data_IF_456922757757
#
_entry.id   IF_456922757757
#
_cell.length_a   1.000
_cell.length_b   1.000
_cell.length_c   1.000
_cell.angle_alpha   90.00
_cell.angle_beta   90.00
_cell.angle_gamma   90.00
#
_symmetry.space_group_name_H-M   'P 1'
#
loop_
_entity.id
_entity.type
_entity.pdbx_description
1 polymer ?
#
# COMPACT_ATOMS: atom_id res chain seq x y z
N UNK A 1 -4.92 14.68 12.61
CA UNK A 1 -4.44 13.28 12.94
C UNK A 1 -3.97 13.12 13.82
N UNK A 2 -3.25 14.30 14.71
CA UNK A 2 -2.48 14.32 16.50
C UNK A 2 -2.82 12.80 16.89
N UNK A 3 -2.19 12.63 17.90
CA UNK A 3 -2.35 11.08 18.47
C UNK A 3 -3.16 9.80 18.23
N UNK A 4 -3.27 10.06 16.97
CA UNK A 4 -3.73 8.73 16.26
C UNK A 4 -2.63 7.64 16.08
N UNK A 5 -3.01 6.53 16.27
CA UNK A 5 -1.81 5.40 16.02
C UNK A 5 -2.21 4.79 14.29
N UNK A 6 -0.75 4.33 14.39
CA UNK A 6 -0.89 3.85 13.04
C UNK A 6 0.04 2.43 12.92
N UNK A 7 -0.25 1.53 12.53
CA UNK A 7 0.66 0.59 11.93
C UNK A 7 1.04 0.28 10.74
N UNK A 8 2.10 0.21 10.55
CA UNK A 8 3.32 0.20 8.93
C UNK A 8 4.00 -0.91 8.73
N UNK A 9 2.74 -2.06 7.96
CA UNK A 9 3.52 -3.35 7.83
C UNK A 9 4.85 -3.01 6.47
N UNK A 10 5.65 -3.02 7.24
CA UNK A 10 6.88 -3.40 6.15
C UNK A 10 6.93 -4.56 4.84
N UNK A 11 6.95 -4.53 3.87
CA UNK A 11 7.10 -5.32 2.83
C UNK A 11 8.66 -5.65 1.94
N UNK A 12 9.45 -5.24 2.99
CA UNK A 12 10.84 -5.05 2.67
C UNK A 12 10.88 -4.17 1.69
N UNK A 13 10.89 -2.96 1.77
CA UNK A 13 11.39 -1.61 1.36
C UNK A 13 11.30 -0.39 2.47
N UNK A 14 12.69 -0.33 1.90
CA UNK A 14 13.08 1.35 2.52
C UNK A 14 12.29 2.75 3.13
N UNK A 15 11.39 2.28 2.10
CA UNK A 15 10.43 3.62 1.76
C UNK A 15 9.63 3.80 3.14
N UNK A 16 9.06 2.12 3.68
CA UNK A 16 8.39 2.28 5.21
C UNK A 16 9.21 3.37 5.94
N UNK A 17 10.11 3.18 6.07
CA UNK A 17 11.02 4.34 6.99
C UNK A 17 10.85 5.40 6.76
N UNK A 18 10.72 5.99 5.54
CA UNK A 18 10.18 7.19 5.13
C UNK A 18 8.74 7.54 5.74
N UNK A 19 7.64 6.23 5.61
CA UNK A 19 6.68 6.55 5.43
C UNK A 19 6.07 6.88 7.07
N UNK A 20 7.32 6.14 8.01
CA UNK A 20 6.98 6.38 9.32
C UNK A 20 7.35 7.72 9.42
N UNK A 21 9.11 8.70 9.61
CA UNK A 21 9.03 9.82 9.83
C UNK A 21 8.11 10.83 8.85
N UNK A 22 7.29 10.71 8.17
CA UNK A 22 6.72 11.70 7.47
C UNK A 22 5.51 11.60 8.63
N UNK A 23 4.39 10.29 8.89
CA UNK A 23 3.38 10.07 9.85
C UNK A 23 3.88 10.94 11.58
N UNK A 24 4.93 10.79 12.06
CA UNK A 24 5.30 11.16 13.07
C UNK A 24 5.85 12.35 13.09
N UNK A 25 5.99 13.41 12.15
CA UNK A 25 6.15 14.83 11.90
C UNK A 25 4.62 15.10 11.98
N UNK A 26 3.42 14.50 11.28
CA UNK A 26 2.04 14.29 11.67
C UNK A 26 1.52 14.82 12.88
N UNK A 27 2.44 14.10 14.03
CA UNK A 27 2.20 14.09 15.39
C UNK A 27 1.01 12.81 15.95
N UNK A 28 1.65 11.07 14.77
CA UNK A 28 0.71 10.13 14.87
C UNK A 28 2.18 9.10 15.65
N UNK A 29 1.07 8.39 16.18
CA UNK A 29 2.02 7.35 17.09
C UNK A 29 2.20 5.84 15.90
N UNK A 30 3.33 5.97 15.48
CA UNK A 30 3.85 5.05 14.78
C UNK A 30 3.99 3.60 15.14
N UNK A 31 3.56 2.43 14.69
CA UNK A 31 4.81 1.35 14.96
C UNK A 31 4.97 1.05 13.23
N UNK A 32 6.43 0.28 13.30
CA UNK A 32 6.39 -0.65 12.08
C UNK A 32 7.13 -2.07 12.10
N UNK A 33 6.04 -2.84 11.91
CA UNK A 33 6.24 -3.71 11.71
C UNK A 33 6.28 -4.92 10.32
N UNK A 34 7.40 -5.82 10.64
CA UNK A 34 7.53 -6.63 9.20
C UNK A 34 5.96 -7.48 9.10
N UNK A 35 5.83 -7.64 7.38
CA UNK A 35 5.07 -8.27 6.94
C UNK A 35 4.85 -9.70 7.92
N UNK A 36 5.93 -10.37 8.10
CA UNK A 36 5.83 -11.75 8.93
C UNK A 36 5.53 -11.31 10.45
N UNK A 37 5.67 -10.85 10.34
CA UNK A 37 5.65 -10.61 12.54
C UNK A 37 3.92 -9.77 12.46
N UNK A 38 3.74 -9.13 11.48
CA UNK A 38 2.39 -8.76 11.86
C UNK A 38 0.67 -9.45 12.13
N UNK A 39 0.76 -9.17 13.76
CA UNK A 39 -0.86 -9.77 14.12
C UNK A 39 -1.53 -8.59 14.40
N UNK A 40 -3.22 -9.11 13.70
CA UNK A 40 -4.19 -8.00 13.41
C UNK A 40 -4.37 -7.86 15.65
N UNK A 41 -4.37 -8.84 16.35
CA UNK A 41 -4.52 -8.85 17.86
C UNK A 41 -3.83 -8.34 18.49
N UNK A 42 -2.45 -8.02 18.09
CA UNK A 42 -1.37 -7.74 18.79
C UNK A 42 -1.28 -5.68 18.32
N UNK A 43 -1.26 -5.76 16.75
CA UNK A 43 -1.13 -4.31 15.97
C UNK A 43 -2.04 -3.68 15.95
N UNK A 44 -3.46 -3.61 16.82
CA UNK A 44 -4.24 -2.71 16.72
C UNK A 44 -4.39 -1.35 16.40
N UNK A 45 -4.34 -0.55 15.41
CA UNK A 45 -4.23 1.22 15.17
C UNK A 45 -5.70 1.41 14.48
N UNK A 46 -5.13 2.91 15.10
CA UNK A 46 -6.38 3.56 14.33
C UNK A 46 -6.27 3.45 12.40
N UNK A 47 -5.16 3.18 12.24
CA UNK A 47 -4.79 3.24 10.87
C UNK A 47 -3.78 2.23 10.42
N UNK A 48 -4.26 1.61 9.41
CA UNK A 48 -3.53 0.52 8.88
C UNK A 48 -2.41 1.08 7.85
N UNK A 49 -1.36 1.45 7.51
CA UNK A 49 0.08 1.36 6.41
C UNK A 49 0.36 0.19 5.46
N UNK A 50 -0.56 -0.58 4.86
CA UNK A 50 0.38 -1.68 4.13
C UNK A 50 1.03 -1.21 2.75
N UNK A 51 2.31 -1.51 3.07
CA UNK A 51 3.74 -0.60 2.77
C UNK A 51 4.10 -1.03 1.10
N UNK A 52 5.03 0.03 0.66
CA UNK A 52 5.83 -0.95 -0.75
C UNK A 52 6.62 -1.68 -0.70
N UNK A 53 6.74 -2.48 -1.64
CA UNK A 53 7.63 -3.83 -1.83
C UNK A 53 8.40 -4.50 -2.97
N UNK A 54 9.06 -5.28 -3.15
CA UNK A 54 9.43 -5.47 -4.25
C UNK A 54 8.37 -6.69 -4.39
N UNK A 55 8.69 -7.15 -5.57
CA UNK A 55 7.78 -8.38 -6.38
C UNK A 55 6.94 -8.55 -7.28
N UNK A 56 5.58 -9.50 -7.62
CA UNK A 56 4.47 -9.65 -8.60
C UNK A 56 3.23 -9.90 -7.87
N UNK A 57 2.97 -8.90 -7.76
CA UNK A 57 1.10 -8.68 -7.08
C UNK A 57 0.60 -10.30 -6.84
N UNK A 58 0.74 -10.71 -8.21
CA UNK A 58 -0.07 -11.37 -8.97
C UNK A 58 0.63 -13.10 -8.63
N UNK A 59 1.59 -13.03 -8.13
CA UNK A 59 2.76 -14.10 -7.58
C UNK A 59 1.68 -15.11 -6.76
N UNK A 60 1.28 -16.04 -7.22
CA UNK A 60 0.37 -17.01 -5.54
C UNK A 60 1.04 -17.71 -5.20
N UNK A 61 2.43 -18.03 -5.51
CA UNK A 61 3.64 -19.09 -5.18
C UNK A 61 4.73 -18.25 -4.01
N UNK A 62 4.47 -16.66 -3.87
CA UNK A 62 5.05 -15.92 -3.04
C UNK A 62 4.74 -15.72 -1.99
N UNK A 63 4.96 -16.47 -0.46
CA UNK A 63 5.21 -16.41 0.84
C UNK A 63 4.52 -15.09 1.29
N UNK A 64 5.42 -13.89 0.46
CA UNK A 64 5.16 -12.37 0.82
C UNK A 64 4.18 -12.46 0.32
N UNK A 65 3.30 -12.37 -1.17
CA UNK A 65 2.50 -11.83 -1.56
C UNK A 65 1.17 -12.24 -0.85
N UNK A 66 0.79 -13.58 -0.81
CA UNK A 66 0.17 -14.74 0.00
C UNK A 66 0.06 -13.83 1.56
N UNK A 67 0.87 -14.04 2.26
CA UNK A 67 0.75 -12.83 3.86
C UNK A 67 0.15 -11.20 3.63
N UNK A 68 0.89 -10.70 2.63
CA UNK A 68 0.44 -9.37 2.25
C UNK A 68 -1.36 -9.53 1.94
N UNK A 69 -1.57 -9.97 1.03
CA UNK A 69 -2.63 -10.53 0.66
C UNK A 69 -3.93 -10.47 1.77
N UNK A 70 -3.62 -11.42 2.71
CA UNK A 70 -4.07 -12.04 3.92
C UNK A 70 -4.61 -10.57 4.92
N UNK A 71 -2.96 -10.16 4.95
CA UNK A 71 -3.16 -8.68 5.92
C UNK A 71 -4.68 -7.80 5.45
N UNK A 72 -4.14 -7.39 4.06
CA UNK A 72 -5.37 -6.64 3.25
C UNK A 72 -6.83 -7.07 3.66
N UNK A 73 -6.98 -8.05 2.92
CA UNK A 73 -8.44 -8.57 2.66
C UNK A 73 -8.81 -8.50 4.25
N UNK A 74 -8.21 -9.03 5.03
CA UNK A 74 -8.62 -9.10 6.85
C UNK A 74 -8.63 -7.22 6.81
N UNK A 75 -8.06 -6.68 6.84
CA UNK A 75 -8.34 -5.37 7.09
C UNK A 75 -8.82 -4.88 6.92
N UNK A 76 -9.64 -5.40 4.80
CA UNK A 76 -10.61 -4.80 4.13
C UNK A 76 -12.40 -4.83 4.91
N UNK A 77 -12.05 -6.34 5.65
CA UNK A 77 -13.33 -7.12 5.56
C UNK A 77 -13.82 -6.30 7.12
N UNK A 78 -12.73 -5.95 7.87
CA UNK A 78 -13.16 -5.31 9.34
C UNK A 78 -14.04 -3.99 9.01
N UNK A 79 -13.47 -3.48 8.03
CA UNK A 79 -13.71 -1.68 7.88
C UNK A 79 -13.11 -0.66 8.15
N UNK A 80 -11.83 -1.26 9.00
CA UNK A 80 -10.97 -0.39 9.60
C UNK A 80 -10.11 0.33 8.70
N UNK A 81 -10.10 1.76 8.75
CA UNK A 81 -9.18 2.54 7.78
C UNK A 81 -7.79 1.76 7.73
N UNK A 82 -7.30 1.99 6.11
CA UNK A 82 -6.35 1.29 6.07
C UNK A 82 -5.72 2.62 4.40
N UNK A 83 -4.30 2.19 4.67
CA UNK A 83 -3.87 3.54 3.22
C UNK A 83 -2.86 2.07 2.35
N UNK A 84 -3.08 1.48 1.39
CA UNK A 84 -1.98 0.46 0.67
C UNK A 84 -1.15 1.57 -0.55
N UNK A 85 0.05 1.42 0.04
CA UNK A 85 1.41 2.37 -0.99
C UNK A 85 2.07 1.15 -1.86
N UNK A 86 2.21 1.60 -3.52
CA UNK A 86 2.57 0.83 -4.26
C UNK A 86 2.34 -0.50 -4.59
N UNK A 87 3.16 -1.62 -4.07
CA UNK A 87 2.95 -3.36 -4.36
C UNK A 87 1.35 -3.41 -3.23
N UNK A 88 1.39 -3.17 -2.20
CA UNK A 88 0.34 -3.31 -1.33
C UNK A 88 -1.42 -2.43 -2.23
N UNK A 89 -1.19 -1.25 -3.09
CA UNK A 89 -2.33 -0.91 -3.62
C UNK A 89 -2.57 -1.64 -5.08
N UNK A 90 -1.72 -2.22 -5.79
CA UNK A 90 -1.78 -3.56 -6.85
C UNK A 90 -2.38 -4.76 -6.25
N UNK A 91 -1.88 -5.43 -4.83
CA UNK A 91 -2.77 -5.92 -4.33
C UNK A 91 -4.27 -5.79 -4.05
N UNK A 92 -4.82 -4.95 -3.29
CA UNK A 92 -6.41 -4.25 -2.92
C UNK A 92 -6.51 -4.10 -4.55
N UNK A 93 -6.24 -3.39 -5.59
CA UNK A 93 -6.88 -3.62 -6.85
C UNK A 93 -7.25 -4.92 -6.97
N UNK A 94 -6.47 -6.09 -7.59
CA UNK A 94 -6.76 -7.27 -7.46
C UNK A 94 -7.71 -8.25 -6.21
N UNK A 95 -7.78 -7.43 -5.32
CA UNK A 95 -8.82 -8.32 -4.39
C UNK A 95 -10.23 -7.30 -4.33
N UNK A 96 -9.74 -6.45 -5.10
CA UNK A 96 -11.11 -5.47 -5.60
C UNK A 96 -12.02 -5.84 -6.95
N UNK A 97 -10.85 -6.89 -7.83
CA UNK A 97 -11.46 -7.10 -8.73
C UNK A 97 -11.04 -6.63 -10.22
N UNK A 98 -10.25 -5.30 -9.98
CA UNK A 98 -9.50 -4.57 -10.74
C UNK A 98 -8.26 -5.67 -11.67
N UNK A 99 -8.29 -5.32 -12.75
CA UNK A 99 -7.09 -5.92 -13.33
C UNK A 99 -5.80 -5.43 -13.05
N UNK A 100 -4.53 -6.21 -12.69
CA UNK A 100 -3.15 -5.70 -12.35
C UNK A 100 -2.55 -5.90 -13.23
N UNK A 101 -1.72 -5.44 -14.21
CA UNK A 101 -1.32 -5.51 -15.76
C UNK A 101 0.27 -4.98 -15.47
N UNK A 102 1.54 -6.17 -16.11
CA UNK A 102 2.77 -5.00 -16.17
C UNK A 102 2.49 -4.23 -17.14
N UNK A 103 3.26 -3.19 -17.41
CA UNK A 103 3.49 -1.71 -17.60
C UNK A 103 4.34 -2.20 -19.00
N UNK A 104 4.11 -1.69 -20.13
CA UNK A 104 4.59 -1.59 -21.38
C UNK A 104 6.68 -1.05 -21.03
N UNK A 105 6.25 0.13 -20.31
CA UNK A 105 7.40 1.12 -19.67
C UNK A 105 7.44 0.53 -18.52
N UNK A 106 8.51 0.24 -17.39
CA UNK A 106 8.19 0.50 -15.98
C UNK A 106 8.51 2.03 -15.55
N UNK A 107 7.95 2.67 -14.53
CA UNK A 107 7.75 4.06 -13.94
C UNK A 107 8.98 3.56 -12.73
N UNK A 108 10.85 3.24 -13.46
CA UNK A 108 10.89 3.29 -11.94
C UNK A 108 11.78 4.88 -11.67
N UNK A 109 12.25 5.50 -10.63
CA UNK A 109 12.52 6.49 -10.22
C UNK A 109 11.96 7.64 -11.07
N UNK A 110 10.52 7.86 -11.84
CA UNK A 110 10.03 9.00 -12.74
C UNK A 110 9.16 9.58 -11.64
N UNK A 111 9.39 11.03 -12.30
CA UNK A 111 8.63 12.24 -11.24
C UNK A 111 7.36 12.06 -12.93
N UNK A 112 6.11 12.08 -12.15
CA UNK A 112 5.07 12.40 -13.42
C UNK A 112 4.08 13.58 -12.92
N UNK A 113 3.34 14.34 -13.38
CA UNK A 113 2.32 15.29 -13.04
C UNK A 113 0.64 13.55 -13.13
N UNK A 114 -0.12 14.22 -12.04
CA UNK A 114 -1.38 13.69 -12.39
C UNK A 114 -2.36 14.48 -11.97
N UNK A 115 -4.24 13.77 -12.24
CA UNK A 115 -4.66 14.14 -11.49
C UNK A 115 -5.18 12.94 -10.81
N UNK A 116 -4.94 13.66 -9.40
CA UNK A 116 -5.11 13.21 -7.56
C UNK A 116 -6.68 13.75 -7.70
N UNK A 117 -8.08 13.22 -8.01
CA UNK A 117 -9.28 13.55 -7.12
C UNK A 117 -9.19 14.59 -8.02
N UNK A 118 -9.11 15.27 -8.86
CA UNK A 118 -9.16 16.57 -9.11
C UNK A 118 -8.39 17.69 -8.86
N UNK A 119 -7.64 17.16 -8.31
CA UNK A 119 -6.31 17.76 -8.12
C UNK A 119 -4.93 17.79 -8.73
N UNK A 120 -4.50 18.48 -9.53
CA UNK A 120 -3.15 18.38 -10.10
C UNK A 120 -2.04 18.15 -9.28
N UNK A 121 -1.31 17.38 -9.34
CA UNK A 121 -0.26 16.85 -8.42
C UNK A 121 0.95 15.70 -8.98
N UNK A 122 2.44 16.53 -8.57
CA UNK A 122 3.30 15.90 -8.99
C UNK A 122 3.83 14.77 -7.79
N UNK A 123 4.12 13.49 -8.46
CA UNK A 123 4.34 12.12 -7.64
C UNK A 123 5.20 11.33 -8.04
N UNK A 124 5.51 11.18 -7.29
CA UNK A 124 7.27 9.98 -8.15
C UNK A 124 6.54 8.24 -8.75
N UNK A 125 6.90 7.75 -9.10
CA UNK A 125 6.36 6.52 -9.28
C UNK A 125 7.71 5.61 -9.53
N UNK A 126 7.67 4.43 -8.66
CA UNK A 126 8.87 2.89 -8.60
C UNK A 126 7.78 1.81 -9.30
N UNK A 127 7.07 1.54 -10.35
CA UNK A 127 6.50 0.55 -10.15
C UNK A 127 6.69 -0.34 -11.63
N UNK A 128 6.37 -1.56 -11.83
CA UNK A 128 6.69 -2.35 -13.39
C UNK A 128 4.75 -2.79 -13.45
N UNK A 129 3.97 -2.93 -12.25
CA UNK A 129 2.54 -3.33 -12.32
C UNK A 129 1.74 -2.24 -11.78
N UNK A 130 0.76 -2.20 -12.38
CA UNK A 130 -0.95 -0.94 -12.40
C UNK A 130 -2.11 -2.06 -12.06
N UNK A 131 -2.59 -1.23 -11.66
CA UNK A 131 -4.25 -1.72 -11.62
C UNK A 131 -4.68 -0.71 -12.36
N UNK A 132 -5.62 -1.48 -13.01
CA UNK A 132 -6.84 -0.65 -13.77
C UNK A 132 -7.99 -0.75 -13.28
N UNK A 133 -8.34 0.50 -13.39
CA UNK A 133 -10.22 0.43 -13.61
C UNK A 133 -10.62 0.68 -14.92
N UNK A 134 -11.80 -0.06 -15.65
CA UNK A 134 -12.27 -0.31 -16.55
C UNK A 134 -13.50 1.17 -16.41
N UNK A 135 -13.02 2.66 -16.90
CA UNK A 135 -13.94 3.41 -16.82
C UNK A 135 -15.37 3.13 -17.09
N UNK A 136 -16.25 3.18 -16.27
CA UNK A 136 -17.42 4.05 -16.38
C UNK A 136 -17.35 4.86 -14.98
N UNK A 137 -17.21 6.37 -15.58
CA UNK A 137 -17.15 7.50 -15.11
C UNK A 137 -18.75 8.02 -15.41
N UNK A 138 -19.63 7.48 -14.76
CA UNK A 138 -20.68 8.76 -14.92
C UNK A 138 -20.56 9.90 -15.02
#
# INVERSE_FOLDING_TARGET
>A
MRGKSVTIVDAEDDFSVMLKRLLEQLEMQVSLVSFADYNPQLHQSDLLVAGPGPGNPLDSQDGKMMRLRNIIAARLESGQAMLCVCLSHQILCDILGFPVITKAVPLQGTQQVIDLFGTQQRVGFYNTYVGLATQTLE
#
